data_IF_262498407302
#
_entry.id   IF_262498407302
#
_cell.length_a   1.000
_cell.length_b   1.000
_cell.length_c   1.000
_cell.angle_alpha   90.00
_cell.angle_beta   90.00
_cell.angle_gamma   90.00
#
_symmetry.space_group_name_H-M   'P 1'
#
loop_
_entity.id
_entity.type
_entity.pdbx_description
1 polymer ?
#
# COMPACT_ATOMS: atom_id res chain seq x y z
N UNK A 1 -53.07 -38.60 37.50
CA UNK A 1 -54.36 -38.45 36.53
C UNK A 1 -55.37 -37.42 36.14
N UNK A 2 -55.48 -36.28 36.64
CA UNK A 2 -56.29 -35.10 36.42
C UNK A 2 -55.62 -34.73 34.57
N UNK A 3 -54.85 -34.78 34.74
CA UNK A 3 -53.49 -34.31 33.49
C UNK A 3 -54.18 -34.86 32.18
N UNK A 4 -54.06 -36.12 32.11
CA UNK A 4 -54.58 -37.23 31.17
C UNK A 4 -55.83 -37.31 30.96
N UNK A 5 -56.87 -37.20 31.86
CA UNK A 5 -57.91 -37.53 31.62
C UNK A 5 -58.54 -36.28 31.13
N UNK A 6 -57.80 -34.78 31.21
CA UNK A 6 -57.95 -34.16 30.92
C UNK A 6 -58.02 -33.91 29.11
N UNK A 7 -55.97 -34.43 28.95
CA UNK A 7 -55.70 -34.28 27.54
C UNK A 7 -56.88 -35.59 26.70
N UNK A 8 -57.22 -36.59 27.49
CA UNK A 8 -58.41 -37.78 27.00
C UNK A 8 -59.68 -36.99 26.13
N UNK A 9 -59.95 -36.10 26.94
CA UNK A 9 -61.63 -35.42 27.01
C UNK A 9 -61.24 -33.92 25.75
N UNK A 10 -59.83 -33.86 25.54
CA UNK A 10 -59.57 -32.71 24.10
C UNK A 10 -58.97 -33.59 23.45
N UNK A 11 -59.12 -34.71 23.17
CA UNK A 11 -58.25 -35.77 21.99
C UNK A 11 -58.32 -35.11 20.65
N UNK A 12 -59.92 -34.44 20.42
CA UNK A 12 -60.02 -33.97 18.76
C UNK A 12 -59.17 -33.21 18.82
N UNK A 13 -58.61 -32.03 19.89
CA UNK A 13 -58.01 -31.20 19.19
C UNK A 13 -56.93 -30.91 19.36
N UNK A 14 -56.31 -32.31 19.75
CA UNK A 14 -54.40 -32.59 19.54
C UNK A 14 -54.05 -33.06 18.34
N UNK A 15 -52.69 -32.57 17.98
CA UNK A 15 -51.87 -33.04 16.93
C UNK A 15 -51.65 -34.65 17.06
N UNK A 16 -50.72 -34.63 18.28
CA UNK A 16 -50.40 -36.52 18.59
C UNK A 16 -51.61 -37.37 19.31
N UNK A 17 -52.47 -38.05 18.57
CA UNK A 17 -53.72 -38.41 19.00
C UNK A 17 -52.65 -39.79 19.97
N UNK A 18 -51.90 -40.04 19.10
CA UNK A 18 -51.08 -41.57 19.51
C UNK A 18 -50.58 -41.63 20.41
N UNK A 19 -49.49 -40.74 20.70
CA UNK A 19 -48.61 -40.28 21.94
C UNK A 19 -49.74 -39.94 23.33
N UNK A 20 -50.60 -39.37 23.29
CA UNK A 20 -51.98 -39.25 23.91
C UNK A 20 -52.12 -40.82 24.80
N UNK A 21 -52.51 -41.51 23.48
CA UNK A 21 -53.05 -43.04 23.87
C UNK A 21 -51.97 -44.05 24.12
N UNK A 22 -50.73 -43.79 23.68
CA UNK A 22 -49.58 -44.67 24.68
C UNK A 22 -49.44 -44.42 26.24
N UNK A 23 -49.49 -43.09 26.40
CA UNK A 23 -49.19 -42.19 27.86
C UNK A 23 -50.35 -42.47 28.39
N UNK A 24 -51.44 -42.48 28.24
CA UNK A 24 -52.95 -43.11 28.80
C UNK A 24 -52.55 -44.86 29.05
N UNK A 25 -51.94 -44.95 27.67
CA UNK A 25 -52.00 -47.40 28.71
C UNK A 25 -50.95 -47.30 29.34
N UNK A 26 -49.92 -46.15 29.32
CA UNK A 26 -48.62 -46.71 29.94
C UNK A 26 -48.72 -46.81 31.90
N UNK A 27 -49.87 -44.90 32.03
CA UNK A 27 -50.18 -44.79 33.57
C UNK A 27 -51.30 -45.89 34.07
N UNK A 28 -52.25 -46.21 33.25
CA UNK A 28 -53.11 -47.07 33.86
C UNK A 28 -52.93 -48.34 33.82
N UNK A 29 -51.89 -48.95 33.07
CA UNK A 29 -51.31 -50.60 33.72
C UNK A 29 -50.56 -50.14 34.29
N UNK A 30 -49.62 -49.08 34.86
CA UNK A 30 -48.48 -48.65 35.77
C UNK A 30 -49.94 -48.63 37.19
N UNK A 31 -50.95 -48.02 37.35
CA UNK A 31 -51.92 -48.14 38.47
C UNK A 31 -53.02 -49.23 38.26
N UNK A 32 -52.44 -50.47 38.04
CA UNK A 32 -52.92 -51.54 38.06
C UNK A 32 -54.89 -51.44 37.80
N UNK A 33 -55.33 -50.26 36.54
CA UNK A 33 -56.66 -50.27 35.92
C UNK A 33 -56.40 -50.80 34.74
N UNK A 34 -56.64 -52.27 34.99
CA UNK A 34 -57.03 -53.13 33.89
C UNK A 34 -57.82 -52.90 32.71
N UNK A 35 -59.12 -52.48 32.94
CA UNK A 35 -60.27 -52.08 32.48
C UNK A 35 -59.98 -50.78 31.26
N UNK A 36 -59.54 -50.05 32.24
CA UNK A 36 -59.13 -48.69 31.39
C UNK A 36 -57.63 -48.68 30.38
N UNK A 37 -56.65 -49.57 30.82
CA UNK A 37 -55.65 -49.74 30.04
C UNK A 37 -55.45 -50.78 29.08
N UNK A 38 -56.59 -52.15 29.35
CA UNK A 38 -57.34 -52.50 27.26
C UNK A 38 -58.15 -51.38 26.53
N UNK A 39 -58.67 -50.72 27.43
CA UNK A 39 -59.65 -49.40 26.18
C UNK A 39 -58.38 -48.98 25.40
N UNK A 40 -57.50 -48.22 25.54
CA UNK A 40 -56.38 -47.26 25.16
C UNK A 40 -55.75 -48.75 24.19
N UNK A 41 -55.45 -49.66 25.29
CA UNK A 41 -54.78 -50.68 24.04
C UNK A 41 -54.92 -50.93 23.07
N UNK A 42 -56.40 -51.52 22.80
CA UNK A 42 -57.39 -51.98 21.84
C UNK A 42 -57.16 -50.92 21.14
N UNK A 43 -57.26 -49.45 21.24
CA UNK A 43 -58.09 -48.30 20.27
C UNK A 43 -56.50 -48.31 19.61
N UNK A 44 -55.40 -48.07 20.36
CA UNK A 44 -53.71 -48.17 19.66
C UNK A 44 -53.35 -49.52 18.82
N UNK A 45 -54.18 -50.43 18.80
CA UNK A 45 -53.56 -51.64 17.98
C UNK A 45 -54.81 -51.63 16.41
N UNK A 46 -56.00 -51.08 17.17
CA UNK A 46 -56.99 -50.81 15.57
C UNK A 46 -56.22 -49.51 15.00
N UNK A 47 -56.23 -48.13 15.39
CA UNK A 47 -55.78 -47.03 14.99
C UNK A 47 -54.24 -46.11 14.88
N UNK A 48 -53.62 -47.00 15.84
CA UNK A 48 -52.24 -46.28 16.33
C UNK A 48 -51.13 -46.54 14.93
N UNK A 49 -50.25 -45.32 14.84
CA UNK A 49 -49.48 -45.82 13.93
C UNK A 49 -48.37 -47.00 14.37
N UNK A 50 -47.18 -47.57 13.77
CA UNK A 50 -46.64 -48.81 13.42
C UNK A 50 -46.14 -48.25 15.14
N UNK A 51 -45.32 -47.63 15.42
CA UNK A 51 -44.85 -47.60 16.28
C UNK A 51 -45.50 -47.30 18.24
N UNK A 52 -46.92 -46.84 17.74
CA UNK A 52 -47.56 -47.06 18.72
C UNK A 52 -48.26 -48.83 19.07
N UNK A 53 -48.70 -49.52 17.87
CA UNK A 53 -48.83 -50.52 18.02
C UNK A 53 -47.74 -51.68 18.19
N UNK A 54 -46.83 -51.30 18.27
CA UNK A 54 -45.80 -52.18 18.63
C UNK A 54 -45.57 -51.70 20.19
N UNK A 55 -45.45 -50.46 21.05
CA UNK A 55 -46.05 -50.24 22.24
C UNK A 55 -46.95 -50.76 22.81
N UNK A 56 -48.30 -51.05 22.46
CA UNK A 56 -49.22 -51.80 22.66
C UNK A 56 -48.94 -53.22 22.38
N UNK A 57 -48.84 -53.74 21.84
CA UNK A 57 -48.07 -54.91 21.69
C UNK A 57 -47.01 -55.75 23.17
N UNK A 58 -46.06 -54.37 22.98
CA UNK A 58 -44.88 -54.95 23.63
C UNK A 58 -45.29 -54.94 25.49
N UNK A 59 -46.74 -54.17 26.03
CA UNK A 59 -47.43 -53.50 27.06
C UNK A 59 -48.16 -54.80 27.07
N UNK A 60 -48.83 -55.70 26.44
CA UNK A 60 -49.74 -56.80 25.90
C UNK A 60 -49.01 -57.59 26.46
N UNK A 61 -47.86 -58.38 25.92
CA UNK A 61 -46.72 -59.51 25.90
C UNK A 61 -46.34 -59.63 27.66
N UNK A 62 -46.01 -58.12 28.25
CA UNK A 62 -45.89 -57.95 29.25
C UNK A 62 -46.74 -58.69 30.55
N UNK A 63 -48.00 -58.63 30.00
CA UNK A 63 -49.07 -58.67 30.99
C UNK A 63 -49.47 -60.58 30.84
N UNK A 64 -49.45 -60.78 29.92
CA UNK A 64 -49.58 -62.21 29.43
C UNK A 64 -48.57 -63.26 30.16
N UNK A 65 -49.34 -64.47 31.12
CA UNK A 65 -48.19 -65.19 31.71
C UNK A 65 -48.32 -66.48 30.69
N UNK A 66 -49.26 -66.47 30.06
CA UNK A 66 -49.88 -67.96 29.15
C UNK A 66 -48.66 -68.10 27.76
N UNK A 67 -48.27 -69.35 27.71
CA UNK A 67 -47.32 -69.82 26.77
C UNK A 67 -48.45 -70.45 25.39
N UNK A 68 -49.18 -70.23 24.70
CA UNK A 68 -50.85 -70.38 24.18
C UNK A 68 -49.97 -69.58 22.85
N UNK A 69 -51.19 -70.63 21.74
CA UNK A 69 -50.88 -70.26 20.77
C UNK A 69 -51.34 -68.89 20.17
N UNK A 70 -52.13 -68.22 21.05
CA UNK A 70 -52.33 -66.43 20.82
C UNK A 70 -51.61 -65.81 21.18
N UNK A 71 -50.51 -65.90 22.64
CA UNK A 71 -49.65 -65.21 22.51
C UNK A 71 -48.23 -65.04 21.78
N UNK A 72 -48.10 -66.37 21.13
CA UNK A 72 -47.12 -66.57 19.76
C UNK A 72 -47.48 -65.65 18.50
N UNK A 73 -49.07 -65.53 18.55
CA UNK A 73 -49.65 -64.30 17.23
C UNK A 73 -49.15 -63.20 17.64
N UNK A 74 -49.50 -62.77 18.83
CA UNK A 74 -49.26 -61.53 19.05
C UNK A 74 -47.77 -60.79 19.39
N UNK A 75 -46.86 -62.08 19.63
CA UNK A 75 -45.66 -62.07 19.58
C UNK A 75 -44.89 -62.17 17.70
N UNK A 76 -45.41 -62.82 17.16
CA UNK A 76 -45.02 -62.33 15.84
C UNK A 76 -45.38 -61.27 15.27
N UNK A 77 -46.49 -60.54 15.33
CA UNK A 77 -46.96 -59.36 15.50
C UNK A 77 -45.61 -58.10 15.64
N UNK A 78 -45.54 -58.53 17.16
CA UNK A 78 -44.62 -57.25 17.60
C UNK A 78 -43.42 -57.47 16.74
N UNK A 79 -42.91 -58.34 16.56
CA UNK A 79 -41.72 -58.80 15.74
C UNK A 79 -41.37 -57.72 14.15
N UNK A 80 -42.79 -58.22 14.03
CA UNK A 80 -43.05 -57.58 12.34
C UNK A 80 -42.77 -55.85 12.60
N UNK A 81 -43.63 -55.06 13.67
CA UNK A 81 -43.72 -53.90 14.15
C UNK A 81 -42.20 -53.14 14.31
N UNK A 82 -41.33 -54.44 15.43
CA UNK A 82 -40.76 -53.90 15.77
C UNK A 82 -39.41 -53.69 14.65
N UNK A 83 -39.51 -54.53 14.00
CA UNK A 83 -38.31 -54.63 12.44
C UNK A 83 -38.48 -53.27 11.61
N UNK A 84 -39.97 -53.00 11.50
CA UNK A 84 -40.63 -52.11 10.83
C UNK A 84 -40.20 -50.75 11.25
N UNK A 85 -40.35 -50.79 12.68
CA UNK A 85 -39.77 -49.79 13.68
C UNK A 85 -38.18 -49.39 13.41
N UNK A 86 -37.37 -50.15 13.54
CA UNK A 86 -36.04 -50.65 13.64
C UNK A 86 -35.45 -49.72 12.21
N UNK A 87 -36.05 -50.32 11.13
CA UNK A 87 -36.16 -49.67 10.03
C UNK A 87 -36.12 -48.44 9.40
N UNK A 88 -37.60 -48.00 10.18
CA UNK A 88 -37.61 -46.70 9.86
C UNK A 88 -37.19 -45.67 10.54
N UNK A 89 -36.34 -46.06 11.88
CA UNK A 89 -35.52 -45.23 12.50
C UNK A 89 -33.79 -45.34 11.77
N UNK A 90 -33.45 -46.52 11.66
CA UNK A 90 -32.11 -46.28 10.67
C UNK A 90 -32.00 -45.50 9.49
N UNK A 91 -33.60 -45.41 8.74
CA UNK A 91 -33.80 -44.50 7.21
C UNK A 91 -33.59 -43.53 7.79
N UNK A 92 -34.51 -42.91 8.69
CA UNK A 92 -34.14 -41.48 9.26
C UNK A 92 -32.52 -40.93 9.78
N UNK A 93 -32.13 -42.10 10.51
CA UNK A 93 -30.49 -41.70 10.92
C UNK A 93 -29.87 -41.60 9.77
N UNK A 94 -29.91 -42.24 8.56
CA UNK A 94 -28.77 -42.18 7.25
C UNK A 94 -29.47 -40.97 6.71
N UNK A 95 -30.38 -40.40 6.64
CA UNK A 95 -30.94 -39.06 5.79
C UNK A 95 -30.38 -38.12 6.78
N UNK A 96 -30.57 -37.82 7.94
CA UNK A 96 -29.85 -37.31 8.81
C UNK A 96 -28.72 -36.91 8.63
N UNK A 97 -27.66 -37.96 8.54
CA UNK A 97 -26.28 -37.89 8.65
C UNK A 97 -26.21 -37.23 7.18
N UNK A 98 -26.73 -37.79 6.16
CA UNK A 98 -26.52 -37.53 4.63
C UNK A 98 -26.53 -35.88 4.36
N UNK A 99 -27.88 -35.40 5.36
CA UNK A 99 -27.93 -33.84 5.43
C UNK A 99 -26.88 -33.39 6.31
N UNK A 100 -26.66 -33.62 7.32
CA UNK A 100 -25.37 -33.05 7.87
C UNK A 100 -24.14 -32.56 6.97
N UNK A 101 -23.75 -34.37 6.22
CA UNK A 101 -22.48 -34.26 5.47
C UNK A 101 -22.58 -33.20 4.38
N UNK A 102 -23.96 -32.62 3.30
CA UNK A 102 -23.95 -31.75 2.34
C UNK A 102 -23.89 -30.75 3.19
N UNK A 103 -24.37 -30.05 4.33
CA UNK A 103 -24.28 -28.62 5.21
C UNK A 103 -23.12 -28.91 5.27
N UNK A 104 -21.99 -29.66 5.66
CA UNK A 104 -20.68 -29.23 6.03
C UNK A 104 -20.19 -29.20 4.62
N UNK A 105 -20.07 -29.84 3.51
CA UNK A 105 -19.56 -29.49 2.62
C UNK A 105 -19.60 -28.43 2.32
N UNK A 106 -20.75 -27.61 1.97
CA UNK A 106 -21.49 -26.50 1.56
C UNK A 106 -20.89 -25.20 2.15
N UNK A 107 -20.60 -25.75 3.54
CA UNK A 107 -19.87 -24.37 4.81
C UNK A 107 -18.50 -24.47 4.21
N UNK A 108 -17.61 -26.19 4.25
CA UNK A 108 -15.99 -25.57 3.50
C UNK A 108 -15.95 -24.75 2.27
N UNK A 109 -16.77 -25.28 1.59
CA UNK A 109 -16.94 -24.20 0.18
C UNK A 109 -17.00 -22.90 0.67
N UNK A 110 -18.24 -22.46 1.05
CA UNK A 110 -18.42 -21.10 1.57
C UNK A 110 -17.19 -20.18 2.27
N UNK A 111 -16.61 -20.86 3.17
CA UNK A 111 -15.64 -20.88 3.98
C UNK A 111 -14.32 -20.52 3.00
N UNK A 112 -14.10 -21.02 2.25
CA UNK A 112 -13.17 -20.90 1.05
C UNK A 112 -13.28 -19.85 -0.20
N UNK A 113 -14.56 -19.98 -0.47
CA UNK A 113 -14.70 -19.05 -1.32
C UNK A 113 -14.85 -17.43 -0.84
N UNK A 114 -14.92 -17.29 0.61
CA UNK A 114 -15.33 -16.18 1.50
C UNK A 114 -13.48 -15.72 1.49
N UNK A 115 -12.47 -16.75 1.95
CA UNK A 115 -11.03 -16.41 2.13
C UNK A 115 -10.47 -15.70 0.74
N UNK A 116 -11.08 -16.47 -0.62
CA UNK A 116 -10.04 -16.22 -1.84
C UNK A 116 -11.15 -14.57 -1.88
N UNK A 117 -12.31 -14.53 -1.97
CA UNK A 117 -13.06 -13.14 -1.79
C UNK A 117 -12.66 -12.12 -1.34
N UNK A 118 -12.12 -12.14 0.11
CA UNK A 118 -11.33 -11.21 0.78
C UNK A 118 -10.18 -11.13 0.33
N UNK A 119 -9.13 -12.12 -0.49
CA UNK A 119 -8.01 -12.14 -0.77
C UNK A 119 -7.98 -11.39 -1.98
N UNK A 120 -8.86 -11.39 -2.75
CA UNK A 120 -9.01 -10.84 -4.08
C UNK A 120 -9.67 -8.96 -3.28
N UNK A 121 -10.18 -8.93 -2.66
CA UNK A 121 -10.54 -7.54 -1.85
C UNK A 121 -9.11 -6.55 -1.80
N UNK A 122 -8.63 -7.61 -0.95
CA UNK A 122 -7.39 -6.56 -0.18
C UNK A 122 -6.07 -6.62 -1.39
N UNK A 123 -6.44 -7.12 -2.18
CA UNK A 123 -5.52 -7.38 -3.76
C UNK A 123 -6.01 -6.35 -4.29
N UNK A 124 -7.31 -5.46 -4.41
CA UNK A 124 -7.81 -4.33 -5.39
C UNK A 124 -7.58 -3.26 -4.22
N UNK A 125 -7.51 -3.14 -2.70
CA UNK A 125 -7.27 -2.56 -2.31
C UNK A 125 -5.83 -1.86 -2.49
N UNK A 126 -4.50 -2.56 -2.48
CA UNK A 126 -3.06 -2.82 -2.34
C UNK A 126 -3.08 -2.03 -3.69
N UNK A 127 -3.77 -2.31 -4.83
CA UNK A 127 -3.75 -2.07 -5.88
C UNK A 127 -3.82 -0.10 -6.48
N UNK A 128 -4.62 -0.34 -5.50
CA UNK A 128 -5.58 1.47 -5.75
C UNK A 128 -4.48 2.59 -4.41
N UNK A 129 -4.06 1.49 -3.75
CA UNK A 129 -2.63 2.42 -2.97
C UNK A 129 -1.69 2.93 -3.52
N UNK A 130 -0.81 1.58 -3.97
CA UNK A 130 0.09 1.98 -5.34
C UNK A 130 -0.50 2.92 -6.35
N UNK A 131 -1.73 3.11 -7.31
CA UNK A 131 -2.33 4.36 -7.48
C UNK A 131 -2.00 5.71 -7.33
N UNK A 132 -2.37 5.53 -5.96
CA UNK A 132 -2.23 6.64 -4.63
C UNK A 132 -0.58 7.37 -5.09
N UNK A 133 -0.01 6.97 -4.45
CA UNK A 133 1.41 6.87 -3.98
C UNK A 133 2.00 7.28 -5.69
N UNK A 134 1.74 6.62 -7.24
CA UNK A 134 2.38 7.65 -8.78
C UNK A 134 1.89 8.36 -9.00
N UNK A 135 0.24 8.78 -8.14
CA UNK A 135 -0.34 9.92 -8.25
C UNK A 135 0.34 10.96 -7.47
N UNK A 136 0.39 10.80 -6.17
CA UNK A 136 1.60 11.84 -5.48
C UNK A 136 2.63 12.22 -5.92
N UNK A 137 3.68 11.23 -6.12
CA UNK A 137 4.74 11.21 -6.72
C UNK A 137 5.27 11.71 -8.14
N UNK A 138 4.52 11.85 -8.80
CA UNK A 138 3.73 12.73 -10.60
C UNK A 138 3.18 14.29 -9.58
N UNK A 139 2.30 14.74 -8.75
CA UNK A 139 2.31 15.66 -8.44
C UNK A 139 3.67 16.47 -8.09
N UNK A 140 4.15 15.72 -7.35
CA UNK A 140 5.90 16.39 -6.76
C UNK A 140 6.68 16.69 -7.65
N UNK A 141 6.69 15.78 -8.37
CA UNK A 141 7.74 16.07 -9.80
C UNK A 141 7.37 17.30 -10.47
N UNK A 142 6.03 17.59 -11.00
CA UNK A 142 5.42 18.44 -11.35
C UNK A 142 5.86 19.59 -10.92
N UNK A 143 5.79 19.95 -9.61
CA UNK A 143 5.84 21.25 -8.35
C UNK A 143 7.37 21.30 -8.81
N UNK A 144 8.63 20.50 -8.32
CA UNK A 144 9.79 20.59 -8.32
C UNK A 144 10.33 21.24 -9.56
N UNK A 145 9.30 20.84 -10.90
CA UNK A 145 10.17 21.24 -12.05
C UNK A 145 9.45 22.57 -12.53
N UNK A 146 8.44 23.02 -11.67
CA UNK A 146 8.05 24.33 -12.15
C UNK A 146 8.73 25.13 -10.76
N UNK A 147 9.24 24.71 -10.27
CA UNK A 147 10.39 25.41 -8.99
C UNK A 147 11.70 25.80 -9.59
N UNK A 148 12.16 24.74 -10.37
CA UNK A 148 13.36 24.80 -11.28
C UNK A 148 13.22 26.05 -12.33
N UNK A 149 12.13 25.75 -13.01
CA UNK A 149 11.96 26.79 -14.31
C UNK A 149 11.83 27.86 -13.38
N UNK A 150 11.04 28.36 -12.57
CA UNK A 150 11.40 29.70 -12.10
C UNK A 150 12.77 30.20 -10.90
N UNK A 151 13.08 29.24 -10.91
CA UNK A 151 14.67 30.00 -10.01
C UNK A 151 15.25 30.23 -11.12
N UNK A 152 15.42 29.02 -12.33
CA UNK A 152 15.86 29.46 -13.75
C UNK A 152 15.74 30.85 -14.88
N UNK A 153 14.50 31.42 -14.61
CA UNK A 153 13.86 32.80 -14.61
C UNK A 153 14.48 33.43 -14.03
N UNK A 154 14.84 33.54 -12.39
CA UNK A 154 15.26 34.42 -11.84
C UNK A 154 16.68 34.63 -12.00
N UNK A 155 17.11 33.91 -12.55
CA UNK A 155 18.97 33.52 -12.70
C UNK A 155 18.90 34.39 -14.24
N UNK A 156 18.50 34.49 -15.18
CA UNK A 156 18.41 35.17 -16.35
C UNK A 156 17.88 36.54 -16.66
N UNK A 157 17.00 37.12 -15.28
CA UNK A 157 16.72 38.15 -15.49
C UNK A 157 17.55 38.89 -14.58
N UNK A 158 18.04 38.44 -13.11
CA UNK A 158 19.63 39.06 -13.10
C UNK A 158 20.38 39.29 -14.03
N UNK A 159 20.80 38.20 -14.61
CA UNK A 159 22.34 38.98 -15.47
C UNK A 159 21.88 39.73 -16.48
N UNK A 160 20.32 39.82 -16.81
CA UNK A 160 19.75 40.81 -18.01
C UNK A 160 20.07 41.86 -17.37
N UNK A 161 19.80 42.40 -16.27
CA UNK A 161 19.87 43.40 -15.07
C UNK A 161 21.39 43.73 -14.99
N UNK A 162 22.36 42.92 -15.29
CA UNK A 162 24.03 43.05 -14.84
C UNK A 162 24.23 43.45 -16.16
N UNK A 163 23.69 42.44 -17.35
CA UNK A 163 24.57 43.14 -18.86
C UNK A 163 24.01 44.73 -18.75
N UNK A 164 22.60 45.16 -18.82
CA UNK A 164 22.31 46.43 -18.74
C UNK A 164 22.66 47.26 -18.03
N UNK A 165 23.13 47.20 -16.88
CA UNK A 165 24.16 47.73 -15.65
C UNK A 165 25.64 48.14 -16.57
N UNK A 166 26.36 47.04 -17.02
CA UNK A 166 27.23 47.37 -17.46
C UNK A 166 27.25 48.16 -18.86
N UNK A 167 26.17 48.24 -19.62
CA UNK A 167 26.12 48.86 -20.62
C UNK A 167 26.04 50.63 -20.65
N UNK A 168 25.29 50.45 -19.20
CA UNK A 168 24.92 51.93 -18.16
C UNK A 168 25.97 52.61 -17.66
N UNK A 169 27.51 51.91 -17.80
CA UNK A 169 28.55 52.35 -17.24
C UNK A 169 29.30 53.49 -17.85
N UNK A 170 29.33 54.27 -17.36
CA UNK A 170 29.92 55.26 -18.34
C UNK A 170 31.17 55.26 -18.59
N UNK A 171 31.86 55.64 -19.37
CA UNK A 171 33.51 55.51 -20.23
C UNK A 171 33.98 55.59 -19.04
N UNK A 172 34.42 56.74 -18.06
CA UNK A 172 35.10 56.99 -17.48
C UNK A 172 35.16 56.16 -15.64
N UNK A 173 34.22 55.45 -15.68
CA UNK A 173 34.00 54.15 -14.84
C UNK A 173 35.03 52.69 -15.38
N UNK A 174 34.84 52.77 -16.35
CA UNK A 174 35.30 51.37 -17.44
C UNK A 174 36.54 51.76 -17.40
N UNK A 175 37.14 53.01 -17.60
CA UNK A 175 38.50 53.78 -17.58
C UNK A 175 39.05 53.41 -16.06
N UNK A 176 38.71 53.62 -14.94
CA UNK A 176 38.57 53.73 -13.57
C UNK A 176 39.12 52.27 -12.95
N UNK A 177 38.26 51.50 -13.94
CA UNK A 177 39.05 50.04 -13.32
C UNK A 177 39.65 49.62 -14.14
N UNK A 178 39.96 49.62 -15.23
CA UNK A 178 40.91 49.26 -16.50
C UNK A 178 42.26 49.29 -16.11
N UNK A 179 42.72 50.88 -15.46
CA UNK A 179 43.46 51.64 -14.95
C UNK A 179 44.21 51.19 -13.20
N UNK A 180 42.79 50.28 -12.91
CA UNK A 180 43.35 50.26 -11.27
C UNK A 180 44.26 48.91 -11.59
N UNK A 181 43.56 47.67 -12.93
CA UNK A 181 43.69 46.46 -12.98
C UNK A 181 45.05 46.56 -13.61
N UNK A 182 45.19 47.39 -14.65
CA UNK A 182 46.70 47.49 -15.36
C UNK A 182 47.61 48.08 -14.59
N UNK A 183 47.50 48.86 -13.64
CA UNK A 183 48.77 49.40 -12.64
C UNK A 183 48.82 48.40 -11.10
N UNK A 184 48.22 47.35 -11.12
CA UNK A 184 48.24 46.40 -10.28
C UNK A 184 49.48 46.21 -9.84
N UNK A 185 50.49 45.68 -8.74
CA UNK A 185 51.30 44.69 -8.78
C UNK A 185 51.42 43.14 -9.42
N UNK A 186 50.10 42.73 -8.80
CA UNK A 186 49.44 41.40 -9.32
C UNK A 186 49.64 41.02 -10.81
N UNK A 187 48.52 41.75 -11.58
CA UNK A 187 48.78 41.83 -12.75
C UNK A 187 49.85 41.97 -13.73
N UNK A 188 51.18 42.86 -13.59
CA UNK A 188 52.26 43.06 -13.79
C UNK A 188 53.00 41.19 -13.64
N UNK A 189 53.08 40.69 -12.09
CA UNK A 189 53.21 39.44 -12.23
C UNK A 189 52.71 38.54 -12.89
N UNK A 190 51.60 38.58 -13.29
CA UNK A 190 50.89 37.57 -14.25
C UNK A 190 51.26 37.70 -15.52
N UNK A 191 51.61 38.92 -16.08
CA UNK A 191 51.89 39.49 -17.16
C UNK A 191 53.35 39.14 -18.02
N UNK A 192 54.30 39.32 -16.80
CA UNK A 192 55.92 38.61 -16.47
C UNK A 192 55.93 36.99 -16.58
N UNK A 193 54.91 36.30 -15.84
CA UNK A 193 54.91 34.90 -15.73
C UNK A 193 54.45 34.44 -17.11
N UNK A 194 53.64 35.25 -18.00
CA UNK A 194 53.10 34.79 -18.99
C UNK A 194 53.98 35.02 -20.19
N UNK A 195 55.31 36.10 -20.32
CA UNK A 195 55.94 36.16 -21.16
C UNK A 195 57.24 35.44 -20.81
N UNK A 196 57.47 35.01 -19.62
CA UNK A 196 58.55 33.95 -19.28
C UNK A 196 58.48 32.30 -19.03
N UNK A 197 56.88 32.24 -19.16
CA UNK A 197 56.50 30.88 -19.76
C UNK A 197 56.52 29.93 -18.91
N UNK A 198 56.95 30.58 -17.23
CA UNK A 198 57.21 30.24 -16.31
C UNK A 198 55.55 29.60 -15.08
N UNK A 199 54.40 30.71 -15.80
CA UNK A 199 53.11 30.36 -14.83
C UNK A 199 53.25 29.98 -13.98
N UNK A 200 53.86 30.00 -13.23
CA UNK A 200 53.68 30.64 -11.37
C UNK A 200 53.34 31.14 -10.44
N UNK A 201 52.03 30.99 -9.93
CA UNK A 201 51.34 31.81 -8.99
C UNK A 201 51.48 31.48 -8.00
N UNK A 202 51.88 32.06 -6.57
CA UNK A 202 51.86 31.23 -5.74
C UNK A 202 50.53 31.67 -5.12
N UNK A 203 50.22 30.64 -3.41
CA UNK A 203 48.79 30.89 -2.93
C UNK A 203 48.61 32.29 -2.20
N UNK A 204 49.91 33.09 -2.40
CA UNK A 204 50.30 34.82 -1.97
C UNK A 204 49.30 35.15 -3.39
N UNK A 205 49.87 35.06 -4.33
CA UNK A 205 49.41 35.65 -5.71
C UNK A 205 48.25 35.30 -5.92
N UNK A 206 47.65 34.14 -5.86
CA UNK A 206 46.35 34.06 -6.23
C UNK A 206 45.40 35.19 -4.79
N UNK A 207 45.54 34.82 -3.64
CA UNK A 207 44.99 35.77 -2.26
C UNK A 207 45.09 37.20 -2.77
N UNK A 208 46.12 37.35 -3.61
CA UNK A 208 45.97 39.43 -3.96
C UNK A 208 45.16 39.56 -4.90
N UNK A 209 45.76 38.87 -6.20
CA UNK A 209 44.39 38.93 -7.21
C UNK A 209 42.73 38.62 -6.65
N UNK A 210 42.41 37.47 -5.71
CA UNK A 210 41.22 37.83 -5.14
C UNK A 210 41.00 39.22 -4.94
N UNK A 211 41.72 39.95 -4.22
CA UNK A 211 41.64 41.24 -3.22
C UNK A 211 41.64 42.09 -4.10
N UNK A 212 42.33 42.03 -5.37
CA UNK A 212 42.40 43.21 -6.19
C UNK A 212 41.22 42.78 -6.80
N UNK A 213 40.62 41.81 -7.43
CA UNK A 213 39.03 41.51 -8.34
C UNK A 213 37.99 42.49 -7.45
N UNK A 214 37.93 42.15 -6.44
CA UNK A 214 36.81 42.80 -5.17
C UNK A 214 36.88 44.17 -5.18
N UNK A 215 38.04 44.27 -5.22
CA UNK A 215 38.31 45.72 -4.67
C UNK A 215 38.21 46.81 -5.96
N UNK A 216 38.33 46.39 -7.57
CA UNK A 216 38.20 46.57 -8.31
C UNK A 216 36.69 46.61 -8.90
N UNK A 217 35.90 45.38 -8.62
CA UNK A 217 34.37 45.01 -8.79
C UNK A 217 33.66 44.85 -7.86
N UNK A 218 33.12 45.73 -6.99
CA UNK A 218 32.61 45.26 -5.27
C UNK A 218 31.59 44.56 -6.03
N UNK A 219 31.38 43.28 -5.16
CA UNK A 219 30.23 42.29 -5.04
C UNK A 219 30.49 40.93 -6.34
N UNK A 220 31.63 41.43 -6.71
CA UNK A 220 31.98 40.24 -7.95
C UNK A 220 32.05 38.60 -7.33
N UNK A 221 32.42 38.81 -5.74
CA UNK A 221 32.44 37.24 -4.96
C UNK A 221 30.97 36.82 -4.66
N UNK A 222 30.18 37.81 -4.01
CA UNK A 222 28.70 37.49 -3.79
C UNK A 222 27.99 37.37 -5.25
N UNK A 223 27.98 38.25 -6.04
CA UNK A 223 27.59 37.93 -7.58
C UNK A 223 27.64 36.43 -8.24
N UNK A 224 29.16 36.06 -7.96
CA UNK A 224 29.51 34.65 -8.17
C UNK A 224 28.85 33.49 -8.00
N UNK A 225 28.90 33.54 -6.23
CA UNK A 225 28.43 32.94 -5.51
C UNK A 225 26.54 32.69 -5.36
N UNK A 226 25.94 33.58 -5.36
CA UNK A 226 24.75 33.79 -5.69
C UNK A 226 24.34 32.68 -7.20
N UNK A 227 25.54 32.78 -8.29
CA UNK A 227 24.92 32.21 -9.42
C UNK A 227 25.43 30.59 -9.99
N UNK A 228 26.61 30.29 -8.62
CA UNK A 228 27.70 29.07 -9.02
C UNK A 228 28.28 28.69 -7.19
N UNK A 229 27.97 27.50 -6.78
CA UNK A 229 28.83 26.97 -5.95
C UNK A 229 29.91 26.52 -6.96
N UNK A 230 31.00 27.43 -6.52
CA UNK A 230 32.42 26.88 -7.05
C UNK A 230 33.20 26.20 -6.51
N UNK A 231 33.92 25.42 -7.01
CA UNK A 231 35.18 24.60 -6.77
C UNK A 231 35.79 25.56 -6.68
N UNK A 232 37.27 25.48 -5.83
CA UNK A 232 38.67 26.43 -6.22
C UNK A 232 39.09 26.67 -7.25
N UNK A 233 39.16 25.49 -7.68
CA UNK A 233 39.54 25.30 -9.50
C UNK A 233 38.99 26.18 -10.34
N UNK A 234 37.91 26.12 -10.36
CA UNK A 234 36.42 26.81 -11.08
C UNK A 234 36.71 28.53 -10.87
N UNK A 235 37.03 28.90 -9.36
CA UNK A 235 37.15 30.17 -9.09
C UNK A 235 38.23 30.52 -9.49
N UNK A 236 38.86 29.79 -9.62
CA UNK A 236 40.37 30.32 -10.12
C UNK A 236 40.44 30.78 -11.61
N UNK A 237 39.58 30.17 -12.00
CA UNK A 237 39.01 30.08 -13.44
C UNK A 237 38.39 31.46 -13.84
N UNK A 238 37.15 31.87 -13.02
CA UNK A 238 36.62 33.02 -12.95
C UNK A 238 37.41 34.34 -12.73
N UNK A 239 38.03 34.04 -11.63
CA UNK A 239 39.25 35.54 -10.82
C UNK A 239 39.93 35.94 -12.38
N UNK A 240 40.63 34.79 -13.17
CA UNK A 240 41.52 34.95 -14.37
C UNK A 240 40.94 35.41 -15.48
N UNK A 241 39.50 34.91 -16.09
CA UNK A 241 38.52 35.27 -17.14
C UNK A 241 38.08 36.98 -17.00
N UNK A 242 37.87 37.32 -15.65
CA UNK A 242 37.62 38.79 -15.35
C UNK A 242 38.75 39.31 -15.28
N UNK A 243 40.02 38.97 -14.79
CA UNK A 243 41.15 39.73 -15.16
C UNK A 243 41.19 39.76 -17.09
N UNK A 244 40.95 39.43 -17.70
CA UNK A 244 41.42 39.15 -19.46
C UNK A 244 42.65 38.38 -19.53
N UNK A 245 42.59 36.97 -18.86
CA UNK A 245 43.81 35.79 -18.94
C UNK A 245 43.08 35.23 -20.25
N UNK A 246 43.69 34.91 -21.34
CA UNK A 246 43.34 33.84 -22.63
C UNK A 246 43.01 32.46 -21.74
N UNK A 247 42.06 32.20 -22.31
CA UNK A 247 41.94 30.34 -21.85
C UNK A 247 43.30 29.40 -21.79
N UNK A 248 44.31 29.78 -22.65
CA UNK A 248 45.47 29.01 -22.74
C UNK A 248 46.56 29.41 -21.84
N UNK A 249 45.92 30.39 -21.40
CA UNK A 249 47.15 30.93 -20.15
C UNK A 249 46.40 30.24 -18.73
N UNK A 250 45.36 30.30 -19.03
CA UNK A 250 44.67 29.90 -17.96
C UNK A 250 44.73 28.37 -17.57
N UNK A 251 44.85 27.75 -18.34
CA UNK A 251 44.96 26.06 -18.41
C UNK A 251 46.59 25.80 -17.62
N UNK A 252 47.36 26.85 -18.00
CA UNK A 252 48.76 26.48 -16.97
C UNK A 252 48.34 27.04 -16.16
N UNK A 253 48.59 27.87 -15.61
CA UNK A 253 48.21 28.54 -14.72
C UNK A 253 47.66 27.64 -13.29
N UNK A 254 46.48 27.63 -13.99
CA UNK A 254 46.15 26.39 -13.47
C UNK A 254 46.29 24.72 -12.94
N UNK A 255 47.37 24.77 -13.99
CA UNK A 255 47.84 23.41 -14.17
C UNK A 255 46.79 22.07 -14.87
N UNK A 256 46.00 22.33 -15.75
CA UNK A 256 45.04 21.60 -16.80
C UNK A 256 45.39 21.62 -18.11
N UNK A 257 44.79 20.89 -18.83
CA UNK A 257 44.46 20.98 -20.34
C UNK A 257 43.75 22.27 -20.48
N UNK A 258 44.14 22.31 -22.15
CA UNK A 258 42.65 23.58 -22.28
C UNK A 258 41.59 23.25 -22.98
N UNK A 259 41.75 21.95 -23.41
CA UNK A 259 40.36 20.89 -23.32
C UNK A 259 39.68 20.82 -21.89
N UNK A 260 40.03 21.10 -20.99
CA UNK A 260 39.57 20.94 -19.61
C UNK A 260 39.11 22.29 -19.32
N UNK A 261 39.91 23.06 -19.67
CA UNK A 261 39.65 24.69 -19.10
C UNK A 261 38.21 24.70 -20.06
N UNK A 262 38.14 24.41 -21.78
CA UNK A 262 37.33 24.60 -22.61
C UNK A 262 35.90 24.18 -21.91
N UNK A 263 36.19 22.80 -21.52
CA UNK A 263 34.96 21.56 -20.78
C UNK A 263 34.53 22.80 -19.32
N UNK A 264 35.25 22.77 -18.72
CA UNK A 264 34.78 23.58 -17.58
C UNK A 264 34.21 24.86 -17.62
N UNK A 265 34.31 26.29 -18.47
CA UNK A 265 33.41 27.18 -19.43
C UNK A 265 32.53 26.33 -19.41
N UNK A 266 31.97 25.40 -20.22
CA UNK A 266 30.55 24.85 -20.51
C UNK A 266 29.96 24.43 -19.73
N UNK A 267 31.04 23.71 -18.80
CA UNK A 267 30.19 22.62 -17.59
C UNK A 267 29.62 23.61 -16.72
N UNK A 268 29.98 24.57 -16.22
CA UNK A 268 29.82 25.81 -15.47
C UNK A 268 28.82 26.73 -15.81
N UNK A 269 28.58 27.09 -17.49
CA UNK A 269 27.32 27.41 -18.13
C UNK A 269 25.77 26.65 -17.91
N UNK A 270 26.19 25.68 -18.30
CA UNK A 270 25.33 24.38 -18.34
C UNK A 270 25.24 24.30 -16.63
N UNK A 271 25.65 24.30 -15.96
CA UNK A 271 25.42 23.57 -14.22
C UNK A 271 24.24 25.61 -13.67
N UNK A 272 25.00 26.10 -14.45
CA UNK A 272 24.09 27.03 -14.04
C UNK A 272 22.51 27.87 -14.71
N UNK A 273 22.58 27.75 -15.82
CA UNK A 273 21.45 27.89 -16.92
C UNK A 273 20.78 26.69 -17.44
N UNK A 274 21.12 25.40 -17.21
CA UNK A 274 20.56 24.15 -17.73
C UNK A 274 20.08 24.05 -18.81
N UNK A 275 21.08 24.77 -19.73
CA UNK A 275 20.38 25.37 -21.11
C UNK A 275 22.13 24.85 -21.79
N UNK A 276 21.98 24.20 -23.13
CA UNK A 276 23.22 24.40 -23.96
C UNK A 276 23.93 25.36 -24.09
N UNK A 277 25.27 25.70 -24.19
CA UNK A 277 25.79 27.20 -23.75
C UNK A 277 27.38 26.85 -24.54
N UNK A 278 28.07 27.65 -25.12
CA UNK A 278 29.95 27.52 -25.46
C UNK A 278 30.15 28.53 -24.45
N UNK A 279 31.49 27.48 -24.38
CA UNK A 279 32.57 28.17 -22.96
C UNK A 279 32.63 29.82 -23.51
N UNK A 280 32.71 30.58 -24.55
CA UNK A 280 31.94 32.36 -24.38
C UNK A 280 31.36 32.70 -23.85
N UNK A 281 30.01 31.73 -23.96
CA UNK A 281 28.75 32.37 -22.92
C UNK A 281 28.82 32.29 -21.59
N UNK A 282 29.82 31.62 -21.49
CA UNK A 282 30.00 31.88 -19.43
C UNK A 282 31.25 33.18 -19.81
N UNK A 283 32.11 33.34 -20.32
CA UNK A 283 33.27 34.35 -20.00
C UNK A 283 32.34 35.89 -20.21
N UNK A 284 31.36 35.72 -21.40
CA UNK A 284 30.38 36.77 -21.06
C UNK A 284 29.98 37.20 -19.75
N UNK A 285 29.08 36.28 -19.50
CA UNK A 285 28.76 36.38 -17.44
C UNK A 285 29.40 36.91 -16.96
N UNK A 286 31.13 36.35 -16.77
CA UNK A 286 31.56 36.49 -15.63
C UNK A 286 32.22 38.17 -15.57
N UNK A 287 32.63 38.38 -17.42
CA UNK A 287 32.88 39.56 -17.41
C UNK A 287 32.04 40.74 -17.14
N UNK A 288 30.76 40.92 -17.13
CA UNK A 288 29.29 41.29 -16.81
C UNK A 288 29.11 41.03 -15.04
N UNK A 289 29.48 40.14 -14.32
CA UNK A 289 29.76 40.30 -12.91
C UNK A 289 30.68 41.56 -12.08
#
# INVERSE_FOLDING_TARGET
MSHINYCINNINILNDKNGVYVTALDIYTKNNNKKLANIYRNAILDFGNITSKRYALENLLKEITSKDAITNKYFKKFTLYNDSVQKLKNCEATKKAEQLYQYNLKERENTKLKAKNHFKNISIIIAFFFLIIIFFSFQMKIKNMKQEQELLKLKIDKLKQLEKLAELKTQAKLNSEQNSIGTSKIQNTINKEIKEGTYKLSEEGWRNLKILINSTYPEFDKNLEAFLCTNPVEYKICLMIKLGVTPSNIAKFVNVTKEAITASRRRMYIKVFKKKGTPSDWDKVILSL
#
